data_IF_928784165578
#
_entry.id   IF_928784165578
#
_cell.length_a   1.000
_cell.length_b   1.000
_cell.length_c   1.000
_cell.angle_alpha   90.00
_cell.angle_beta   90.00
_cell.angle_gamma   90.00
#
_symmetry.space_group_name_H-M   'P 1'
#
loop_
_entity.id
_entity.type
_entity.pdbx_description
1 polymer ?
#
# COMPACT_ATOMS: atom_id res chain seq x y z
N UNK A 1 -3.60 33.64 -11.48
CA UNK A 1 -4.38 32.71 -12.23
C UNK A 1 -3.49 31.13 -11.31
N UNK A 2 -3.31 31.13 -10.18
CA UNK A 2 -2.65 29.83 -9.93
C UNK A 2 -3.72 28.70 -8.89
N UNK A 3 -4.51 29.44 -7.87
CA UNK A 3 -5.54 28.60 -6.87
C UNK A 3 -6.30 27.47 -7.65
N UNK A 4 -7.20 28.34 -8.65
CA UNK A 4 -8.08 27.08 -9.24
C UNK A 4 -7.17 26.09 -9.22
N UNK A 5 -6.37 26.12 -10.34
CA UNK A 5 -5.91 25.01 -10.77
C UNK A 5 -5.32 24.35 -9.91
N UNK A 6 -4.83 24.93 -8.82
CA UNK A 6 -4.19 24.34 -7.59
C UNK A 6 -5.19 23.25 -6.85
N UNK A 7 -6.65 23.90 -6.35
CA UNK A 7 -8.11 23.23 -6.19
C UNK A 7 -8.33 22.07 -7.01
N UNK A 8 -8.45 22.23 -8.01
CA UNK A 8 -9.01 21.64 -9.32
C UNK A 8 -8.07 20.42 -9.26
N UNK A 9 -6.10 20.60 -8.88
CA UNK A 9 -5.67 18.90 -9.25
C UNK A 9 -5.74 18.33 -8.11
N UNK A 10 -6.02 19.14 -6.38
CA UNK A 10 -6.43 18.28 -5.62
C UNK A 10 -7.39 17.43 -5.31
N UNK A 11 -8.70 18.17 -6.09
CA UNK A 11 -10.17 17.14 -5.83
C UNK A 11 -10.09 16.57 -6.72
N UNK A 12 -9.64 16.62 -8.12
CA UNK A 12 -9.17 14.91 -9.17
C UNK A 12 -8.31 13.93 -8.65
N UNK A 13 -7.12 14.28 -7.15
CA UNK A 13 -6.49 13.73 -6.76
C UNK A 13 -7.19 12.94 -5.72
N UNK A 14 -8.15 13.59 -4.95
CA UNK A 14 -8.44 13.03 -3.72
C UNK A 14 -10.00 11.87 -4.84
N UNK A 15 -10.64 12.30 -5.41
CA UNK A 15 -11.43 11.89 -6.57
C UNK A 15 -11.17 10.50 -6.96
N UNK A 16 -9.72 10.44 -7.55
CA UNK A 16 -9.16 9.15 -8.04
C UNK A 16 -9.14 8.50 -7.00
N UNK A 17 -8.44 9.17 -5.72
CA UNK A 17 -8.46 7.83 -4.67
C UNK A 17 -9.68 7.21 -4.06
N UNK A 18 -10.67 8.33 -4.39
CA UNK A 18 -11.91 7.86 -3.45
C UNK A 18 -12.16 6.44 -4.15
N UNK A 19 -12.24 6.55 -5.82
CA UNK A 19 -12.26 5.58 -6.36
C UNK A 19 -11.54 4.49 -6.60
N UNK A 20 -10.41 4.36 -6.31
CA UNK A 20 -9.48 3.47 -5.96
C UNK A 20 -9.77 2.83 -5.06
N UNK A 21 -9.99 3.25 -4.07
CA UNK A 21 -10.24 3.06 -2.55
C UNK A 21 -11.52 1.98 -2.51
N UNK A 22 -13.01 2.13 -3.76
CA UNK A 22 -13.88 1.73 -3.96
C UNK A 22 -13.74 0.15 -5.02
N UNK A 23 -12.95 0.58 -6.16
CA UNK A 23 -12.18 -0.71 -6.66
C UNK A 23 -11.29 -1.60 -5.96
N UNK A 24 -10.54 -1.52 -4.82
CA UNK A 24 -9.49 -2.33 -3.79
C UNK A 24 -10.61 -3.05 -2.56
N UNK A 25 -12.30 -2.07 -2.59
CA UNK A 25 -12.92 -2.78 -1.42
C UNK A 25 -13.86 -4.14 -2.23
N UNK A 26 -14.34 -3.36 -3.93
CA UNK A 26 -14.67 -4.78 -4.38
C UNK A 26 -13.84 -6.18 -4.64
N UNK A 27 -12.58 -5.79 -4.87
CA UNK A 27 -11.54 -6.52 -5.03
C UNK A 27 -11.63 -7.61 -3.87
N UNK A 28 -11.82 -6.95 -2.34
CA UNK A 28 -11.75 -7.52 -1.16
C UNK A 28 -12.91 -8.19 -0.80
N UNK A 29 -13.74 -8.03 -1.54
CA UNK A 29 -15.02 -8.64 -1.64
C UNK A 29 -14.95 -9.92 -2.15
N UNK A 30 -14.35 -10.19 -2.97
CA UNK A 30 -14.42 -11.06 -3.87
C UNK A 30 -13.10 -12.45 -3.77
N UNK A 31 -13.45 -13.28 -2.98
CA UNK A 31 -12.17 -14.18 -3.03
C UNK A 31 -11.92 -15.16 -3.54
N UNK A 32 -12.64 -15.10 -4.49
CA UNK A 32 -11.57 -16.02 -6.25
C UNK A 32 -10.95 -14.96 -6.68
N UNK A 33 -11.29 -13.95 -6.22
CA UNK A 33 -9.44 -12.90 -7.40
C UNK A 33 -8.57 -12.75 -5.95
N UNK A 34 -8.46 -13.16 -4.67
CA UNK A 34 -7.49 -12.90 -4.06
C UNK A 34 -6.94 -14.41 -3.38
N UNK A 35 -7.20 -15.65 -4.30
CA UNK A 35 -7.02 -16.91 -4.27
C UNK A 35 -5.35 -16.92 -5.15
N UNK A 36 -4.53 -18.01 -4.39
CA UNK A 36 -3.18 -18.03 -4.82
C UNK A 36 -2.14 -16.49 -4.01
N UNK A 37 -2.77 -16.17 -3.39
CA UNK A 37 -2.15 -14.45 -2.64
C UNK A 37 -2.33 -14.32 -1.30
N UNK A 38 -1.50 -13.85 -0.83
CA UNK A 38 -1.46 -14.20 1.04
C UNK A 38 -2.53 -13.05 1.73
N UNK A 39 -3.38 -12.15 0.51
CA UNK A 39 -4.12 -11.62 1.04
C UNK A 39 -5.90 -11.96 1.33
N UNK A 40 -6.47 -11.31 2.31
CA UNK A 40 -7.84 -11.80 2.64
C UNK A 40 -8.89 -10.43 2.60
N UNK A 41 -9.71 -10.64 3.08
CA UNK A 41 -10.67 -9.91 3.37
C UNK A 41 -10.53 -8.53 4.23
N UNK A 42 -10.06 -9.47 5.53
CA UNK A 42 -9.93 -8.41 6.45
C UNK A 42 -8.34 -7.61 6.57
N UNK A 43 -7.81 -7.88 5.55
CA UNK A 43 -6.87 -6.99 5.09
C UNK A 43 -7.41 -5.57 4.63
N UNK A 44 -8.27 -5.07 4.21
CA UNK A 44 -8.63 -3.71 3.78
C UNK A 44 -8.70 -3.28 4.59
N UNK A 45 -9.11 -3.10 5.89
CA UNK A 45 -8.90 -2.35 6.69
C UNK A 45 -7.53 -1.71 7.45
N UNK A 46 -6.62 -3.09 6.93
CA UNK A 46 -5.23 -2.27 6.58
C UNK A 46 -4.52 -1.99 5.31
N UNK A 47 -5.61 -1.63 4.35
CA UNK A 47 -4.52 -1.31 3.03
C UNK A 47 -4.81 0.28 3.02
N UNK A 48 -3.52 0.48 2.35
CA UNK A 48 -3.61 2.07 1.74
C UNK A 48 -2.84 2.19 0.69
N UNK A 49 -3.92 2.87 -0.29
CA UNK A 49 -3.78 3.33 -1.57
C UNK A 49 -1.96 3.74 -1.63
N UNK A 50 -0.84 3.79 -2.44
CA UNK A 50 0.31 3.91 -3.01
C UNK A 50 0.58 4.64 -4.26
N UNK A 51 -0.45 3.97 -5.08
CA UNK A 51 0.21 4.99 -6.34
C UNK A 51 -1.11 4.31 -6.94
N UNK A 52 -1.62 4.93 -8.39
CA UNK A 52 -2.61 4.86 -9.12
C UNK A 52 -2.32 5.10 -10.68
N UNK A 53 -2.38 4.30 -11.33
CA UNK A 53 -2.08 4.75 -12.84
C UNK A 53 -3.78 5.04 -13.40
N UNK A 54 -3.53 5.88 -13.99
CA UNK A 54 -5.38 6.13 -14.85
C UNK A 54 -5.01 6.40 -16.50
N UNK A 55 -5.47 5.93 -17.48
CA UNK A 55 -5.81 7.02 -18.43
C UNK A 55 -6.91 8.18 -18.69
N UNK A 56 -6.43 9.26 -18.10
CA UNK A 56 -7.88 10.30 -18.05
C UNK A 56 -8.28 9.54 -16.53
N UNK A 57 -9.80 9.56 -17.01
CA UNK A 57 -10.38 9.42 -15.81
C UNK A 57 -10.48 7.67 -15.51
N UNK A 58 -10.03 6.90 -16.36
CA UNK A 58 -10.20 5.47 -16.15
C UNK A 58 -8.96 4.80 -15.31
N UNK A 59 -8.95 4.42 -14.31
CA UNK A 59 -8.11 3.58 -13.61
C UNK A 59 -7.65 2.65 -14.33
N UNK A 60 -6.15 2.16 -14.71
CA UNK A 60 -5.80 0.93 -15.11
C UNK A 60 -5.13 0.28 -14.41
N UNK A 61 -4.58 0.66 -13.12
CA UNK A 61 -3.68 0.10 -12.40
C UNK A 61 -3.72 0.42 -11.17
N UNK A 62 -3.88 -0.23 -9.77
CA UNK A 62 -3.79 0.59 -8.48
C UNK A 62 -2.52 -0.23 -7.56
N UNK A 63 -1.40 0.46 -7.23
CA UNK A 63 -0.49 0.27 -6.37
C UNK A 63 -0.69 -0.04 -4.79
N UNK A 64 -0.97 -0.53 -4.13
CA UNK A 64 -1.48 -0.57 -2.35
C UNK A 64 -0.50 -1.16 -2.26
N UNK A 65 -0.75 -0.96 -0.60
CA UNK A 65 0.23 -1.34 0.84
C UNK A 65 -0.71 -2.59 2.08
N UNK A 66 0.00 -3.13 2.49
CA UNK A 66 -0.74 -3.69 3.71
C UNK A 66 0.02 -3.47 4.63
N UNK A 67 -0.20 -3.28 5.84
CA UNK A 67 0.60 -3.00 7.53
C UNK A 67 0.56 -4.70 7.76
N UNK A 68 1.66 -5.09 7.82
CA UNK A 68 1.78 -6.45 8.36
C UNK A 68 2.75 -6.06 9.74
N UNK A 69 2.03 -6.76 10.80
CA UNK A 69 3.03 -7.21 11.84
C UNK A 69 3.88 -8.88 11.78
N UNK A 70 5.07 -8.45 11.87
CA UNK A 70 5.73 -9.53 11.19
C UNK A 70 5.25 -10.47 13.07
N UNK A 71 4.85 -12.02 12.46
CA UNK A 71 5.24 -12.99 13.61
C UNK A 71 6.20 -12.43 14.19
N UNK A 72 6.40 -12.88 15.28
CA UNK A 72 7.85 -12.83 16.37
C UNK A 72 8.26 -13.72 16.00
N UNK A 73 9.71 -13.50 14.91
CA UNK A 73 10.86 -14.23 14.91
C UNK A 73 11.21 -15.39 15.81
N UNK A 74 11.61 -16.56 16.21
CA UNK A 74 11.89 -17.13 17.23
C UNK A 74 13.19 -16.54 18.13
N UNK A 75 13.73 -15.47 16.91
CA UNK A 75 15.19 -14.95 17.65
C UNK A 75 15.58 -13.79 17.92
N UNK A 76 14.26 -12.69 17.44
CA UNK A 76 14.72 -11.77 17.49
C UNK A 76 13.29 -10.98 18.15
N UNK A 77 13.86 -10.12 19.54
CA UNK A 77 12.04 -9.50 20.05
C UNK A 77 11.87 -8.50 19.22
N UNK A 78 12.51 -8.32 17.85
CA UNK A 78 12.21 -6.57 17.51
C UNK A 78 11.00 -6.78 16.61
N UNK A 79 9.96 -6.48 17.02
CA UNK A 79 8.39 -6.41 16.25
C UNK A 79 8.89 -5.52 14.53
N UNK A 80 9.62 -6.05 13.72
CA UNK A 80 9.51 -5.00 12.47
C UNK A 80 8.49 -4.58 11.66
N UNK A 81 7.88 -3.65 11.50
CA UNK A 81 6.51 -2.99 10.67
C UNK A 81 6.84 -3.20 9.31
N UNK A 82 6.15 -4.17 8.91
CA UNK A 82 6.44 -3.68 6.87
C UNK A 82 5.27 -3.60 6.64
N UNK A 83 5.80 -2.94 5.41
CA UNK A 83 4.09 -2.69 3.86
C UNK A 83 4.58 -3.62 3.37
N UNK A 84 3.58 -4.94 3.17
CA UNK A 84 3.30 -5.55 1.55
C UNK A 84 2.81 -5.00 0.60
N UNK A 85 3.67 -4.87 -0.56
CA UNK A 85 3.08 -3.77 -1.67
C UNK A 85 2.79 -4.81 -2.82
N UNK A 86 1.86 -4.01 -3.44
CA UNK A 86 0.83 -5.15 -4.30
C UNK A 86 0.01 -4.30 -5.10
N UNK A 87 0.03 -4.90 -6.55
CA UNK A 87 0.07 -4.20 -7.77
C UNK A 87 -1.45 -5.03 -8.62
N UNK A 88 -2.60 -4.31 -8.70
CA UNK A 88 -3.69 -5.10 -9.37
C UNK A 88 -4.21 -4.40 -10.90
N UNK A 89 -3.96 -4.85 -11.77
CA UNK A 89 -4.58 -4.09 -13.30
C UNK A 89 -6.03 -4.47 -13.17
N UNK A 90 -6.84 -3.49 -13.35
CA UNK A 90 -7.99 -3.38 -13.72
C UNK A 90 -8.68 -3.56 -14.83
N UNK A 91 -9.80 -4.20 -14.97
CA UNK A 91 -11.07 -4.25 -14.02
C UNK A 91 -10.71 -5.70 -13.43
N UNK A 92 -10.19 -6.31 -13.68
CA UNK A 92 -9.90 -7.92 -13.77
C UNK A 92 -8.85 -8.60 -13.52
N UNK A 93 -7.74 -8.37 -13.84
CA UNK A 93 -6.50 -8.62 -12.64
C UNK A 93 -6.51 -9.17 -11.55
N UNK A 94 -6.00 -10.10 -11.43
CA UNK A 94 -5.30 -10.61 -9.72
C UNK A 94 -4.33 -9.81 -9.28
N UNK A 95 -4.05 -9.69 -8.05
CA UNK A 95 -3.00 -8.77 -7.45
C UNK A 95 -1.82 -9.60 -7.12
N UNK A 96 -0.83 -8.79 -7.73
CA UNK A 96 0.38 -9.22 -7.72
C UNK A 96 1.52 -8.65 -6.65
N UNK A 97 2.46 -9.60 -6.33
CA UNK A 97 3.07 -8.97 -5.22
C UNK A 97 4.22 -7.50 -5.80
N UNK A 98 4.21 -6.65 -5.23
CA UNK A 98 5.24 -5.75 -6.10
C UNK A 98 6.07 -5.01 -5.19
N UNK A 99 6.57 -5.74 -4.09
CA UNK A 99 7.41 -5.65 -3.30
C UNK A 99 7.13 -5.53 -1.72
N UNK A 100 8.19 -4.88 -0.69
CA UNK A 100 7.58 -4.57 0.64
C UNK A 100 8.73 -3.47 1.15
N UNK A 101 8.06 -3.14 2.30
CA UNK A 101 8.71 -2.03 2.46
C UNK A 101 9.00 -2.11 4.53
N UNK A 102 10.35 -2.37 4.84
CA UNK A 102 10.10 -2.18 6.64
C UNK A 102 10.10 -0.90 6.96
N UNK A 103 9.24 -0.72 7.56
CA UNK A 103 9.27 0.81 7.95
C UNK A 103 9.39 1.07 9.68
N UNK A 104 10.23 0.12 10.12
CA UNK A 104 10.53 0.72 11.10
C UNK A 104 11.78 0.64 10.80
N UNK A 105 12.86 0.19 10.03
CA UNK A 105 13.85 0.73 9.44
C UNK A 105 13.98 2.25 8.75
N UNK A 106 12.82 2.65 8.18
CA UNK A 106 12.53 3.89 8.00
C UNK A 106 11.96 5.23 8.94
N UNK A 107 11.31 4.24 9.74
CA UNK A 107 11.47 5.35 11.24
C UNK A 107 12.85 5.74 11.59
N UNK A 108 13.82 4.75 11.96
CA UNK A 108 15.25 4.69 12.32
C UNK A 108 16.22 5.51 11.61
N UNK A 109 15.76 5.38 10.12
CA UNK A 109 16.73 6.11 9.42
C UNK A 109 15.80 7.71 9.17
N UNK A 110 14.70 7.87 9.42
CA UNK A 110 14.15 9.25 9.49
C UNK A 110 14.31 9.85 11.26
N UNK A 111 14.42 9.07 12.23
CA UNK A 111 15.13 9.79 13.13
C UNK A 111 16.44 9.80 13.30
N UNK A 112 17.24 11.16 12.34
CA UNK A 112 18.57 11.25 12.72
C UNK A 112 18.95 11.18 14.37
N UNK A 113 19.80 9.65 14.51
CA UNK A 113 20.24 9.36 16.03
C UNK A 113 21.24 8.26 15.22
N UNK A 114 22.36 8.33 15.72
CA UNK A 114 22.96 7.89 15.41
C UNK A 114 23.35 6.06 15.41
N UNK A 115 23.63 5.31 14.38
CA UNK A 115 23.28 3.56 14.42
C UNK A 115 23.61 3.39 15.61
N UNK A 116 23.37 2.78 16.65
CA UNK A 116 23.55 2.04 17.87
C UNK A 116 24.38 0.88 17.69
N UNK A 117 25.76 0.77 17.43
CA UNK A 117 26.86 0.31 17.96
C UNK A 117 27.31 -0.93 16.21
N UNK A 118 28.07 -0.52 16.06
CA UNK A 118 29.37 -1.47 15.55
C UNK A 118 29.45 -2.72 16.48
N UNK A 119 29.15 -3.84 15.86
CA UNK A 119 28.95 -5.25 16.43
C UNK A 119 30.32 -5.73 16.33
N UNK A 120 30.81 -5.78 17.49
CA UNK A 120 32.31 -6.81 17.59
C UNK A 120 32.80 -8.11 16.87
#
# INVERSE_FOLDING_TARGET
MNLLKMVGRWWNRWRLRSRARSQLRRLFEQPARLVGTSLRQQHLGRCDVVDIENRGDEISAITFQILRHPRPHPFSRQHHLVAERWRVALPGGTPQRAGSVNLSRLADEASDGDPPGSFP
#
